data_IF_409078050484
#
_entry.id   IF_409078050484
#
_cell.length_a   1.000
_cell.length_b   1.000
_cell.length_c   1.000
_cell.angle_alpha   90.00
_cell.angle_beta   90.00
_cell.angle_gamma   90.00
#
_symmetry.space_group_name_H-M   'P 1'
#
loop_
_entity.id
_entity.type
_entity.pdbx_description
1 polymer ?
#
# COMPACT_ATOMS: atom_id res chain seq x y z
N UNK A 1 3.38 21.58 -20.27
CA UNK A 1 4.24 22.11 -18.95
C UNK A 1 4.30 21.07 -17.85
N UNK A 2 5.35 21.29 -17.11
CA UNK A 2 6.39 20.52 -16.30
C UNK A 2 5.01 20.41 -14.98
N UNK A 3 5.17 19.39 -14.19
CA UNK A 3 4.42 19.11 -13.05
C UNK A 3 4.86 20.19 -12.09
N UNK A 4 3.72 20.71 -11.32
CA UNK A 4 3.94 21.93 -10.41
C UNK A 4 4.40 21.21 -9.04
N UNK A 5 5.35 21.87 -7.66
CA UNK A 5 6.01 21.12 -6.99
C UNK A 5 6.15 21.73 -5.59
N UNK A 6 5.82 21.38 -4.47
CA UNK A 6 6.42 21.86 -3.41
C UNK A 6 7.70 22.06 -3.38
N UNK A 7 8.50 23.04 -2.47
CA UNK A 7 9.68 22.96 -1.89
C UNK A 7 10.22 21.32 -1.23
N UNK A 8 9.69 20.76 0.15
CA UNK A 8 9.41 19.77 0.33
C UNK A 8 9.00 18.67 -0.54
N UNK A 9 8.48 18.57 -1.29
CA UNK A 9 8.12 17.58 -2.82
C UNK A 9 10.07 17.14 -2.98
N UNK A 10 9.81 18.33 -3.80
CA UNK A 10 11.44 18.14 -4.37
C UNK A 10 12.49 17.79 -3.10
N UNK A 11 12.52 18.73 -2.36
CA UNK A 11 13.85 18.51 -1.35
C UNK A 11 14.05 17.44 -0.32
N UNK A 12 12.61 16.99 0.16
CA UNK A 12 12.97 15.34 0.93
C UNK A 12 12.05 14.53 0.18
N UNK A 13 10.45 14.67 -0.47
CA UNK A 13 10.13 13.09 -0.72
C UNK A 13 10.76 12.75 -2.19
N UNK A 14 11.24 13.24 -2.77
CA UNK A 14 12.29 12.91 -4.00
C UNK A 14 13.25 12.47 -3.57
N UNK A 15 13.91 13.26 -2.76
CA UNK A 15 15.06 12.37 -2.04
C UNK A 15 15.55 11.28 -0.96
N UNK A 16 14.30 11.18 -0.08
CA UNK A 16 14.11 9.97 0.26
C UNK A 16 13.19 8.76 -0.49
N UNK A 17 13.26 9.25 -1.82
CA UNK A 17 12.10 8.35 -2.19
C UNK A 17 12.53 8.12 -3.88
N UNK A 18 13.85 7.55 -4.20
CA UNK A 18 14.28 7.58 -5.27
C UNK A 18 13.54 6.65 -6.39
N UNK A 19 12.76 5.88 -5.86
CA UNK A 19 12.10 5.09 -6.98
C UNK A 19 10.82 5.94 -7.63
N UNK A 20 10.93 6.95 -7.25
CA UNK A 20 9.38 7.69 -7.36
C UNK A 20 10.04 8.02 -8.95
N UNK A 21 9.25 8.21 -9.90
CA UNK A 21 9.15 8.85 -11.28
C UNK A 21 8.27 9.86 -11.78
N UNK A 22 8.62 10.57 -12.09
CA UNK A 22 7.92 12.15 -12.32
C UNK A 22 7.13 11.88 -13.36
N UNK A 23 6.64 11.26 -14.10
CA UNK A 23 5.99 10.39 -14.87
C UNK A 23 4.66 9.70 -14.47
N UNK A 24 4.63 9.17 -13.11
CA UNK A 24 4.15 8.23 -12.95
C UNK A 24 2.81 9.27 -11.28
N UNK A 25 3.75 10.43 -11.27
CA UNK A 25 3.14 11.81 -10.42
C UNK A 25 2.41 12.22 -11.70
N UNK A 26 3.06 12.66 -12.83
CA UNK A 26 2.11 13.55 -14.14
C UNK A 26 0.91 12.35 -14.72
N UNK A 27 0.70 11.08 -14.57
CA UNK A 27 0.04 9.68 -14.39
C UNK A 27 -1.12 10.79 -13.27
N UNK A 28 -0.75 10.49 -12.25
CA UNK A 28 -1.92 10.47 -11.65
C UNK A 28 -2.32 11.89 -11.52
N UNK A 29 -2.12 12.93 -12.08
CA UNK A 29 -2.94 13.95 -12.44
C UNK A 29 -3.75 14.32 -13.09
N UNK A 30 -3.31 13.64 -14.59
CA UNK A 30 -3.95 13.81 -15.78
C UNK A 30 -5.39 12.75 -15.57
N UNK A 31 -4.51 11.13 -15.03
CA UNK A 31 -5.48 10.10 -15.53
C UNK A 31 -5.91 9.21 -14.18
N UNK A 32 -6.32 9.99 -13.27
CA UNK A 32 -6.72 9.26 -11.84
C UNK A 32 -7.56 8.53 -11.73
N UNK A 33 -7.31 7.61 -11.09
CA UNK A 33 -8.52 6.09 -10.76
C UNK A 33 -9.55 6.81 -10.04
N UNK A 34 -8.89 7.18 -9.40
CA UNK A 34 -9.60 7.96 -8.02
C UNK A 34 -9.18 9.63 -7.51
N UNK A 35 -10.09 9.94 -7.31
CA UNK A 35 -9.83 11.82 -6.64
C UNK A 35 -10.51 12.31 -5.31
N UNK A 36 -9.95 12.55 -4.36
CA UNK A 36 -10.06 12.89 -2.83
C UNK A 36 -9.59 14.30 -2.84
N UNK A 37 -10.62 14.60 -1.98
CA UNK A 37 -10.43 15.72 -1.15
C UNK A 37 -10.28 15.66 0.14
N UNK A 38 -9.47 16.12 0.65
CA UNK A 38 -9.27 15.95 2.56
C UNK A 38 -10.04 16.96 3.09
N UNK A 39 -9.97 17.17 4.06
CA UNK A 39 -10.66 18.24 5.48
C UNK A 39 -9.91 19.01 5.03
N UNK A 40 -8.40 19.10 4.88
CA UNK A 40 -7.83 20.35 4.89
C UNK A 40 -7.35 20.90 3.55
N UNK A 41 -8.64 20.09 2.67
CA UNK A 41 -8.31 21.09 1.49
C UNK A 41 -7.31 20.77 -0.20
N UNK A 42 -6.78 19.58 0.42
CA UNK A 42 -5.63 18.96 0.02
C UNK A 42 -6.24 18.10 -1.00
N UNK A 43 -5.67 17.80 -2.11
CA UNK A 43 -6.76 16.68 -3.44
C UNK A 43 -5.35 15.38 -3.29
N UNK A 44 -6.09 14.27 -2.82
CA UNK A 44 -5.33 13.11 -2.98
C UNK A 44 -5.65 12.36 -4.47
N UNK A 45 -5.01 12.57 -5.31
CA UNK A 45 -4.97 11.37 -6.51
C UNK A 45 -4.60 9.89 -7.05
N UNK A 46 -5.43 9.03 -6.77
CA UNK A 46 -4.88 7.74 -7.02
C UNK A 46 -4.57 7.23 -8.54
N UNK A 47 -3.28 6.54 -9.00
CA UNK A 47 -3.07 5.90 -9.89
C UNK A 47 -2.51 4.86 -9.88
N UNK A 48 -2.85 3.96 -10.79
CA UNK A 48 -2.05 2.19 -10.66
C UNK A 48 -1.06 2.27 -11.78
N UNK A 49 0.23 2.14 -11.05
CA UNK A 49 1.05 2.13 -11.67
C UNK A 49 1.69 0.39 -11.90
N UNK A 50 1.71 0.28 -13.39
CA UNK A 50 1.86 -1.34 -13.84
C UNK A 50 3.22 -1.44 -13.32
N UNK A 51 4.61 -1.11 -13.74
CA UNK A 51 5.55 -1.40 -13.87
C UNK A 51 6.13 -1.75 -12.13
N UNK A 52 5.12 -1.04 -11.26
CA UNK A 52 5.20 -1.04 -9.94
C UNK A 52 4.14 -1.91 -8.51
N UNK A 53 3.12 -2.57 -9.71
CA UNK A 53 2.00 -3.49 -9.01
C UNK A 53 1.53 -2.73 -8.50
N UNK A 54 1.01 -1.39 -7.94
CA UNK A 54 0.94 -0.51 -6.57
C UNK A 54 -0.09 0.72 -7.24
N UNK A 55 -0.97 1.11 -6.10
CA UNK A 55 -1.58 2.17 -6.73
C UNK A 55 -0.36 3.03 -6.04
N UNK A 56 0.15 4.64 -6.50
CA UNK A 56 0.44 5.21 -5.99
C UNK A 56 -0.62 6.80 -5.46
N UNK A 57 -0.59 6.93 -4.25
CA UNK A 57 -1.38 8.23 -3.61
C UNK A 57 -0.21 9.75 -4.08
N UNK A 58 -0.67 10.74 -4.93
CA UNK A 58 -0.47 11.43 -5.35
C UNK A 58 -1.23 12.97 -4.74
N UNK A 59 -0.35 13.62 -3.36
CA UNK A 59 -1.50 14.55 -2.99
C UNK A 59 -0.73 15.78 -3.19
N UNK A 60 -1.80 16.62 -3.67
CA UNK A 60 -1.51 18.25 -3.98
C UNK A 60 -1.76 19.01 -3.01
N UNK A 61 -1.81 20.31 -2.83
CA UNK A 61 -2.06 21.23 -2.46
C UNK A 61 -3.49 22.17 -2.96
N UNK A 62 -4.58 22.84 -1.91
CA UNK A 62 -5.58 22.75 -2.40
C UNK A 62 -5.57 23.35 -4.03
N UNK A 63 -4.83 23.69 -4.41
CA UNK A 63 -4.94 24.19 -5.96
C UNK A 63 -5.02 22.91 -6.78
N UNK A 64 -5.09 21.83 -6.57
CA UNK A 64 -4.59 20.71 -7.38
C UNK A 64 -3.94 20.30 -8.12
N UNK A 65 -2.98 21.44 -8.36
CA UNK A 65 -2.23 21.40 -9.27
C UNK A 65 -0.40 21.47 -8.77
N UNK A 66 -0.26 22.11 -7.39
CA UNK A 66 1.11 21.83 -6.84
C UNK A 66 1.14 20.83 -6.14
N UNK A 67 1.93 19.33 -6.40
CA UNK A 67 2.36 18.55 -5.84
C UNK A 67 2.98 18.62 -4.28
N UNK A 68 1.99 17.84 -3.51
CA UNK A 68 2.61 18.01 -2.05
C UNK A 68 3.60 17.25 -2.06
N UNK A 69 2.80 16.18 -1.82
CA UNK A 69 3.50 14.72 -1.53
C UNK A 69 3.11 13.52 -2.59
N UNK A 70 4.14 12.22 -1.84
CA UNK A 70 3.36 11.02 -3.62
C UNK A 70 4.55 10.13 -2.65
N UNK A 71 3.75 8.97 -2.61
CA UNK A 71 4.53 7.80 -1.79
C UNK A 71 3.84 6.71 -1.78
N UNK A 72 4.42 5.22 -1.95
CA UNK A 72 3.79 4.15 -1.73
C UNK A 72 3.76 3.80 -0.16
N UNK A 73 2.47 3.69 0.17
CA UNK A 73 2.22 3.73 1.73
C UNK A 73 3.24 2.42 1.91
N UNK A 74 3.94 2.40 3.00
CA UNK A 74 4.42 1.37 3.76
C UNK A 74 2.87 0.20 4.31
N UNK A 75 2.48 -0.29 3.71
CA UNK A 75 1.67 -1.84 3.68
C UNK A 75 2.35 -2.51 3.01
N UNK A 76 3.01 -3.36 3.83
CA UNK A 76 3.20 -4.77 3.19
C UNK A 76 3.22 -4.45 1.99
N UNK A 77 4.01 -4.79 0.69
CA UNK A 77 3.97 -4.80 -0.83
C UNK A 77 2.68 -5.37 -1.15
N UNK A 78 1.88 -4.26 -1.87
CA UNK A 78 0.94 -5.32 -3.22
C UNK A 78 1.84 -6.23 -3.31
N UNK A 79 2.01 -7.32 -2.55
CA UNK A 79 2.14 -9.06 -2.77
C UNK A 79 1.55 -8.88 -3.81
N UNK A 80 2.09 -9.15 -5.20
CA UNK A 80 1.54 -9.18 -6.13
C UNK A 80 0.05 -9.97 -6.07
N UNK A 81 -1.08 -9.60 -6.17
CA UNK A 81 -2.13 -10.01 -5.49
C UNK A 81 -2.36 -11.94 -5.98
N UNK A 82 -1.31 -12.65 -5.54
CA UNK A 82 -1.31 -14.05 -6.12
C UNK A 82 -3.04 -14.76 -6.33
N UNK A 83 -3.02 -15.65 -7.35
CA UNK A 83 -4.49 -16.07 -7.17
C UNK A 83 -4.73 -16.67 -5.61
N UNK A 84 -4.01 -16.70 -4.32
CA UNK A 84 -4.38 -17.20 -3.12
C UNK A 84 -4.57 -16.05 -1.48
N UNK A 85 -5.07 -16.65 -0.63
CA UNK A 85 -4.84 -15.82 0.33
C UNK A 85 -3.51 -16.32 0.52
N UNK A 86 -2.95 -15.22 1.87
CA UNK A 86 -1.83 -15.42 2.04
C UNK A 86 -1.78 -14.67 3.86
N UNK A 87 -1.00 -15.07 4.29
CA UNK A 87 -0.39 -14.34 5.77
C UNK A 87 1.22 -14.32 5.69
N UNK A 88 1.22 -13.15 6.00
CA UNK A 88 2.73 -13.08 5.94
C UNK A 88 3.11 -12.09 7.02
N UNK A 89 3.91 -12.36 8.32
CA UNK A 89 4.23 -11.92 9.11
C UNK A 89 5.88 -10.93 9.11
N UNK A 90 6.00 -9.76 9.00
CA UNK A 90 7.13 -9.37 9.32
C UNK A 90 7.92 -9.28 10.55
N UNK A 91 9.07 -9.94 11.17
CA UNK A 91 9.16 -9.53 12.34
C UNK A 91 10.51 -8.52 12.43
N UNK A 92 10.92 -7.90 11.52
CA UNK A 92 11.29 -6.45 12.07
C UNK A 92 10.74 -5.74 11.94
N UNK A 93 9.18 -5.30 11.93
CA UNK A 93 8.34 -4.07 11.46
C UNK A 93 7.14 -4.33 12.36
N UNK A 94 7.45 -5.60 12.83
CA UNK A 94 5.66 -6.43 13.89
C UNK A 94 4.44 -6.12 12.81
N UNK A 95 4.58 -6.63 11.79
CA UNK A 95 3.64 -6.34 10.77
C UNK A 95 3.01 -7.42 10.49
N UNK A 96 1.95 -7.81 10.84
CA UNK A 96 0.75 -9.11 10.28
C UNK A 96 0.32 -8.84 8.87
N UNK A 97 0.13 -8.97 7.88
CA UNK A 97 -0.70 -8.87 6.63
C UNK A 97 -1.40 -10.19 6.14
N UNK A 98 -2.32 -9.99 5.76
CA UNK A 98 -3.58 -11.09 5.50
C UNK A 98 -4.24 -10.70 4.29
N UNK A 99 -3.74 -11.32 2.95
CA UNK A 99 -4.10 -11.19 1.86
C UNK A 99 -5.32 -11.82 1.66
N UNK A 100 -6.44 -11.42 1.26
CA UNK A 100 -7.54 -12.54 1.20
C UNK A 100 -8.22 -12.59 0.06
N UNK A 101 -7.80 -11.73 -1.42
CA UNK A 101 -8.20 -11.83 -2.48
C UNK A 101 -6.97 -11.34 -3.35
N UNK A 102 -6.72 -12.17 -4.66
CA UNK A 102 -5.93 -11.02 -5.79
C UNK A 102 -6.95 -9.89 -5.65
N UNK A 103 -5.98 -9.20 -6.58
CA UNK A 103 -6.93 -7.61 -6.78
C UNK A 103 -5.34 -6.15 -5.93
N UNK A 104 -5.41 -5.56 -6.71
CA UNK A 104 -4.73 -4.09 -6.03
C UNK A 104 -5.24 -3.15 -5.37
N UNK A 105 -4.94 -3.32 -4.00
CA UNK A 105 -5.29 -2.11 -2.85
C UNK A 105 -5.27 -0.69 -3.01
N UNK A 106 -6.47 0.33 -3.17
CA UNK A 106 -6.65 1.36 -3.53
C UNK A 106 -6.51 2.41 -2.61
N UNK A 107 -7.21 2.09 -1.55
CA UNK A 107 -7.71 2.23 -0.21
C UNK A 107 -7.91 1.25 1.43
N UNK A 108 -7.01 2.26 2.09
CA UNK A 108 -7.02 1.79 3.59
C UNK A 108 -7.45 2.13 4.38
N UNK A 109 -8.60 1.78 5.56
CA UNK A 109 -8.98 2.46 6.42
C UNK A 109 -8.71 1.81 7.35
N UNK A 110 -8.14 2.38 8.75
CA UNK A 110 -8.55 1.93 9.99
C UNK A 110 -9.65 1.75 11.00
N UNK A 111 -10.03 0.82 10.88
CA UNK A 111 -11.17 0.22 11.54
C UNK A 111 -10.72 0.50 12.95
N UNK A 112 -9.98 -0.10 13.55
CA UNK A 112 -9.50 -0.14 15.16
C UNK A 112 -7.83 0.21 15.28
N UNK A 113 -7.67 0.80 16.62
CA UNK A 113 -5.95 0.85 16.27
C UNK A 113 -5.11 -0.33 16.42
N UNK A 114 -4.71 0.22 15.37
CA UNK A 114 -3.43 -0.61 14.31
C UNK A 114 -4.17 -2.00 13.71
N UNK A 115 -4.92 -2.04 13.30
CA UNK A 115 -6.04 -2.38 12.16
C UNK A 115 -6.47 -1.81 11.20
N UNK A 116 -5.98 -2.28 9.92
CA UNK A 116 -6.21 -1.39 8.63
C UNK A 116 -6.82 -2.43 7.79
N UNK A 117 -8.01 -2.09 6.91
CA UNK A 117 -8.43 -2.92 5.72
C UNK A 117 -8.20 -2.29 4.70
N UNK A 118 -7.50 -3.52 3.60
CA UNK A 118 -7.65 -3.24 2.21
C UNK A 118 -8.45 -2.90 1.49
N UNK A 119 -8.80 -2.15 0.41
CA UNK A 119 -9.97 -2.24 -0.57
C UNK A 119 -9.89 -1.83 -1.94
N UNK A 120 -10.36 -3.16 -2.96
CA UNK A 120 -10.58 -2.74 -4.38
C UNK A 120 -11.10 -1.57 -4.77
N UNK A 121 -11.08 -1.64 -5.88
CA UNK A 121 -11.78 0.06 -6.76
C UNK A 121 -12.99 -0.16 -6.79
N UNK A 122 -13.85 -1.30 -6.48
CA UNK A 122 -15.60 -1.70 -6.15
C UNK A 122 -15.52 -1.69 -4.89
N UNK A 123 -15.20 -1.17 -3.76
CA UNK A 123 -14.92 -1.36 -2.29
C UNK A 123 -14.91 -2.93 -1.16
N UNK A 124 -14.14 -3.49 -2.36
CA UNK A 124 -14.48 -4.79 -1.10
C UNK A 124 -13.30 -5.13 -0.44
N UNK A 125 -12.95 -5.84 0.60
CA UNK A 125 -11.89 -5.61 1.23
C UNK A 125 -10.94 -6.81 0.75
N UNK A 126 -9.28 -6.58 0.23
CA UNK A 126 -8.48 -7.26 -0.53
C UNK A 126 -7.30 -8.16 0.44
N UNK A 127 -7.33 -7.14 1.77
CA UNK A 127 -6.05 -7.34 2.28
C UNK A 127 -6.55 -6.80 4.48
N UNK A 128 -5.96 -7.27 4.97
CA UNK A 128 -6.18 -7.09 6.59
C UNK A 128 -4.39 -6.57 7.05
N UNK A 129 -4.06 -5.43 7.48
CA UNK A 129 -2.83 -5.07 8.00
C UNK A 129 -3.14 -4.92 9.56
N UNK A 130 -2.23 -5.25 10.07
CA UNK A 130 -2.38 -5.18 11.89
C UNK A 130 -1.11 -5.07 11.70
N UNK A 131 -0.82 -3.69 12.98
CA UNK A 131 0.29 -3.52 13.42
C UNK A 131 0.62 -3.73 15.24
N UNK A 132 1.72 -3.84 15.36
CA UNK A 132 2.35 -4.37 16.37
C UNK A 132 1.97 -6.10 16.78
N UNK A 133 1.96 -6.97 15.76
CA UNK A 133 1.13 -8.03 15.57
C UNK A 133 1.21 -8.86 16.74
N UNK A 134 2.27 -8.56 17.01
CA UNK A 134 2.95 -9.72 18.41
C UNK A 134 2.29 -9.17 19.84
N UNK A 135 1.70 -8.21 19.69
CA UNK A 135 0.76 -7.93 20.99
C UNK A 135 -0.38 -8.03 20.79
N UNK A 136 -0.96 -8.12 19.07
CA UNK A 136 -2.42 -8.15 18.87
C UNK A 136 -2.65 -10.10 18.87
N UNK A 137 -2.13 -10.66 18.31
CA UNK A 137 -2.48 -12.12 17.76
C UNK A 137 -1.31 -12.95 18.28
N UNK A 138 -2.36 -13.91 18.53
CA UNK A 138 -1.27 -14.80 19.12
C UNK A 138 -0.40 -15.74 17.48
N UNK A 139 0.64 -15.35 17.29
CA UNK A 139 1.53 -15.75 15.62
C UNK A 139 1.87 -16.71 16.46
N UNK A 140 2.20 -17.56 17.49
CA UNK A 140 2.61 -19.14 17.53
C UNK A 140 1.65 -20.16 17.18
N UNK A 141 0.45 -20.14 16.75
CA UNK A 141 -0.48 -20.76 16.77
C UNK A 141 -1.88 -20.71 15.22
N UNK A 142 -1.44 -21.45 14.19
CA UNK A 142 -2.58 -20.97 13.34
C UNK A 142 -3.52 -22.31 13.26
N UNK A 143 -4.61 -22.19 13.43
CA UNK A 143 -5.85 -22.82 13.29
C UNK A 143 -6.81 -22.91 12.13
N UNK A 144 -7.08 -23.47 11.38
CA UNK A 144 -7.89 -23.43 10.16
C UNK A 144 -9.09 -24.87 10.17
N UNK A 145 -10.16 -24.39 9.96
CA UNK A 145 -11.37 -25.25 9.99
C UNK A 145 -12.23 -25.22 9.31
N UNK A 146 -12.79 -26.04 8.50
CA UNK A 146 -13.55 -26.34 7.25
C UNK A 146 -13.52 -25.55 6.12
N UNK A 147 -12.09 -25.34 5.90
CA UNK A 147 -11.79 -23.83 4.99
C UNK A 147 -11.48 -25.11 3.32
N UNK A 148 -12.26 -24.89 2.45
CA UNK A 148 -11.78 -25.96 1.29
C UNK A 148 -10.85 -25.47 0.61
N UNK A 149 -9.78 -25.78 1.24
CA UNK A 149 -8.40 -25.69 0.51
C UNK A 149 -7.90 -26.78 -0.47
N UNK A 150 -7.78 -25.92 -1.52
CA UNK A 150 -6.73 -27.59 -2.24
C UNK A 150 -5.69 -27.30 -2.21
N UNK A 151 -4.94 -26.41 -1.52
CA UNK A 151 -3.56 -26.28 -1.47
C UNK A 151 -3.04 -25.36 0.12
N UNK A 152 -2.09 -26.24 0.90
CA UNK A 152 -1.47 -25.17 1.99
C UNK A 152 -0.16 -25.14 1.65
N UNK A 153 0.57 -23.85 1.86
CA UNK A 153 2.07 -23.84 1.38
C UNK A 153 2.61 -22.89 2.26
N UNK A 154 3.13 -23.78 3.41
CA UNK A 154 4.32 -23.21 4.60
C UNK A 154 5.99 -22.29 3.45
N UNK A 155 5.35 -21.27 3.75
CA UNK A 155 6.88 -20.05 2.89
C UNK A 155 7.84 -20.12 4.13
N UNK A 156 9.66 -19.98 4.59
CA UNK A 156 9.83 -19.07 4.93
C UNK A 156 9.93 -17.63 4.14
N UNK A 157 10.00 -16.61 4.67
CA UNK A 157 10.83 -15.55 3.72
C UNK A 157 12.36 -15.70 3.30
N UNK A 158 12.55 -15.89 2.13
CA UNK A 158 13.73 -15.55 1.80
C UNK A 158 14.81 -14.64 2.11
N UNK A 159 15.72 -15.48 3.31
CA UNK A 159 17.03 -14.75 3.61
C UNK A 159 16.97 -13.65 3.13
N UNK A 160 17.21 -12.40 3.06
CA UNK A 160 17.74 -11.38 2.14
C UNK A 160 19.40 -11.18 2.44
N UNK A 161 19.81 -12.22 1.55
CA UNK A 161 21.36 -12.18 1.52
C UNK A 161 22.14 -10.74 1.82
N UNK A 162 22.61 -10.26 3.10
CA UNK A 162 22.98 -8.34 2.82
C UNK A 162 24.38 -8.59 2.24
N UNK A 163 23.98 -7.10 1.57
CA UNK A 163 24.91 -6.70 0.33
C UNK A 163 25.81 -6.34 1.53
N UNK A 164 27.09 -6.71 1.06
CA UNK A 164 28.11 -6.57 1.72
C UNK A 164 28.58 -4.95 1.27
#
# INVERSE_FOLDING_TARGET
>A
MGVKTTAYFRNSVLVRRPYLKMEWVEQALRHPVRREVQENGRVRYWVYIQEAGKYLPVVTEPDGETVHNAFFRPGVQAMKGGERMRLSYDPETDMLYIGLRSGPSVESEEIAPGFVLDFDTVGNVVGIEIEEASRRVELGRLELSALPLQDLLVTRPAVVQGKK
#
